data_IF_950021164770
#
_entry.id   IF_950021164770
#
_cell.length_a   1.000
_cell.length_b   1.000
_cell.length_c   1.000
_cell.angle_alpha   90.00
_cell.angle_beta   90.00
_cell.angle_gamma   90.00
#
_symmetry.space_group_name_H-M   'P 1'
#
loop_
_entity.id
_entity.type
_entity.pdbx_description
1 polymer ?
#
# COMPACT_ATOMS: atom_id res chain seq x y z
N UNK A 1 39.65 39.38 -6.18
CA UNK A 1 41.21 39.68 -7.24
C UNK A 1 41.79 38.54 -7.16
N UNK A 2 42.12 37.42 -8.06
CA UNK A 2 42.28 38.16 -10.00
C UNK A 2 42.10 37.48 -10.51
N UNK A 3 41.30 37.59 -11.80
CA UNK A 3 41.26 36.82 -12.64
C UNK A 3 42.45 36.78 -14.03
N UNK A 4 42.67 35.39 -14.45
CA UNK A 4 42.82 35.62 -15.60
C UNK A 4 42.25 34.65 -16.64
N UNK A 5 41.33 35.52 -17.40
CA UNK A 5 41.18 35.18 -18.76
C UNK A 5 41.86 35.05 -19.44
N UNK A 6 42.21 33.53 -20.15
CA UNK A 6 42.95 33.51 -21.75
C UNK A 6 41.89 32.39 -22.74
N UNK A 7 41.73 33.46 -23.63
CA UNK A 7 40.86 32.88 -25.01
C UNK A 7 41.47 32.80 -25.66
N UNK A 8 41.53 31.31 -26.67
CA UNK A 8 42.40 31.25 -27.47
C UNK A 8 41.04 30.64 -28.66
N UNK A 9 40.73 31.39 -29.92
CA UNK A 9 39.83 31.47 -30.60
C UNK A 9 41.00 29.88 -32.03
N UNK A 10 39.48 29.00 -32.22
CA UNK A 10 39.58 28.85 -33.68
C UNK A 10 40.77 27.84 -34.14
N UNK A 11 40.04 26.83 -34.60
CA UNK A 11 39.40 26.28 -36.44
C UNK A 11 38.80 25.25 -36.59
N UNK A 12 37.67 25.39 -37.40
CA UNK A 12 37.23 24.19 -38.04
C UNK A 12 37.62 23.28 -38.81
N UNK A 13 37.24 21.83 -39.19
CA UNK A 13 37.49 20.98 -39.76
C UNK A 13 36.45 20.18 -39.93
N UNK A 14 35.65 20.84 -40.81
CA UNK A 14 34.42 19.59 -41.40
C UNK A 14 35.07 18.44 -42.42
N UNK A 15 34.53 17.33 -42.02
CA UNK A 15 35.21 16.33 -43.07
C UNK A 15 34.26 15.68 -43.81
N UNK A 16 33.31 16.01 -44.75
CA UNK A 16 32.78 15.00 -45.42
C UNK A 16 33.40 14.00 -46.04
N UNK A 17 32.32 12.85 -45.77
CA UNK A 17 32.78 11.06 -46.56
C UNK A 17 31.56 11.18 -46.87
N UNK A 18 31.75 11.26 -48.67
CA UNK A 18 30.65 11.07 -49.33
C UNK A 18 31.66 9.79 -50.75
N UNK A 19 31.59 8.38 -50.32
CA UNK A 19 31.56 7.71 -51.47
C UNK A 19 30.58 6.25 -51.39
N UNK A 20 30.13 5.20 -51.97
CA UNK A 20 29.43 5.75 -53.46
C UNK A 20 28.70 4.67 -53.54
N UNK A 21 27.84 4.51 -54.52
CA UNK A 21 27.42 3.81 -55.26
C UNK A 21 27.35 2.42 -55.78
N UNK A 22 26.97 0.74 -55.11
CA UNK A 22 27.35 0.04 -56.13
C UNK A 22 26.60 -1.91 -55.79
N UNK A 23 25.86 -2.11 -56.95
CA UNK A 23 25.11 -3.16 -57.37
C UNK A 23 24.85 -4.44 -56.18
N UNK A 24 23.34 -4.61 -56.13
CA UNK A 24 22.70 -6.02 -56.10
C UNK A 24 23.48 -7.41 -56.51
N UNK A 25 23.22 -8.08 -55.24
CA UNK A 25 23.76 -9.03 -54.91
C UNK A 25 23.06 -9.94 -54.12
N UNK A 26 22.59 -10.79 -54.16
CA UNK A 26 21.57 -11.47 -52.83
C UNK A 26 22.59 -12.66 -52.63
N UNK A 27 22.32 -12.67 -50.92
CA UNK A 27 22.32 -13.19 -49.84
C UNK A 27 21.69 -12.50 -48.48
N UNK A 28 20.51 -12.99 -48.80
CA UNK A 28 19.89 -12.92 -47.27
C UNK A 28 20.00 -14.40 -46.56
N UNK A 29 21.50 -13.79 -45.50
CA UNK A 29 21.49 -14.38 -44.50
C UNK A 29 20.25 -13.97 -43.35
N UNK A 30 19.99 -14.68 -42.84
CA UNK A 30 19.07 -14.98 -41.32
C UNK A 30 19.54 -13.41 -40.71
N UNK A 31 18.54 -12.37 -40.54
CA UNK A 31 18.02 -11.56 -39.24
C UNK A 31 16.51 -12.64 -38.70
N UNK A 32 16.37 -13.09 -37.85
CA UNK A 32 14.92 -13.52 -36.85
C UNK A 32 15.48 -12.19 -36.40
N UNK A 33 13.94 -11.48 -37.00
CA UNK A 33 14.06 -10.41 -36.04
C UNK A 33 12.63 -10.73 -35.03
N UNK A 34 13.39 -10.91 -33.62
CA UNK A 34 13.07 -11.30 -32.73
C UNK A 34 11.94 -9.90 -32.34
N UNK A 35 11.11 -9.80 -32.71
CA UNK A 35 10.13 -8.94 -32.30
C UNK A 35 9.53 -9.16 -30.70
N UNK A 36 10.96 -8.19 -30.01
CA UNK A 36 10.20 -7.66 -28.66
C UNK A 36 9.11 -7.19 -29.40
N UNK A 37 8.38 -7.90 -28.06
CA UNK A 37 6.65 -7.42 -27.98
C UNK A 37 7.27 -5.83 -27.16
N UNK A 38 6.51 -4.96 -27.67
CA UNK A 38 6.55 -3.42 -26.88
C UNK A 38 5.57 -4.19 -25.72
N UNK A 39 5.48 -4.29 -24.90
CA UNK A 39 4.94 -4.56 -23.61
C UNK A 39 4.49 -3.24 -23.19
N UNK A 40 3.30 -3.03 -22.10
CA UNK A 40 2.34 -1.67 -22.30
C UNK A 40 3.08 -1.70 -20.51
N UNK A 41 3.82 -0.68 -20.44
CA UNK A 41 4.49 -0.05 -18.79
C UNK A 41 3.30 0.00 -18.17
N UNK A 42 3.07 -0.64 -16.88
CA UNK A 42 2.76 0.24 -16.01
C UNK A 42 2.94 0.44 -14.47
N UNK A 43 2.53 1.13 -13.73
CA UNK A 43 3.59 1.37 -12.26
C UNK A 43 2.27 1.52 -11.05
N UNK A 44 2.74 0.65 -10.07
CA UNK A 44 1.97 0.00 -9.16
C UNK A 44 2.36 0.55 -7.92
N UNK A 45 2.23 1.32 -6.99
CA UNK A 45 2.48 1.54 -5.84
C UNK A 45 1.58 0.79 -4.89
N UNK A 46 2.69 0.04 -3.45
CA UNK A 46 2.31 -0.88 -2.80
C UNK A 46 2.82 -0.14 -1.11
N UNK A 47 2.36 -0.94 0.10
CA UNK A 47 3.12 -0.64 1.45
C UNK A 47 3.17 -2.08 2.07
N UNK A 48 4.12 -2.85 1.67
CA UNK A 48 4.95 -3.94 2.55
C UNK A 48 6.00 -4.60 2.16
N UNK A 49 6.25 -5.18 2.44
CA UNK A 49 7.50 -6.45 1.83
C UNK A 49 6.02 -7.34 1.14
N UNK A 50 5.02 -7.91 2.14
CA UNK A 50 4.30 -9.15 1.40
C UNK A 50 3.78 -8.62 0.64
N UNK A 51 3.39 -7.59 0.47
CA UNK A 51 2.29 -6.81 -0.92
C UNK A 51 3.45 -6.78 -2.30
N UNK A 52 4.59 -6.46 -1.76
CA UNK A 52 5.43 -6.77 -3.15
C UNK A 52 5.61 -8.00 -3.80
N UNK A 53 6.01 -9.10 -2.73
CA UNK A 53 5.99 -10.17 -3.14
C UNK A 53 4.58 -11.15 -4.05
N UNK A 54 3.24 -10.72 -3.55
CA UNK A 54 2.19 -10.85 -3.87
C UNK A 54 2.56 -10.21 -5.32
N UNK A 55 2.49 -9.07 -5.67
CA UNK A 55 2.50 -7.80 -6.65
C UNK A 55 3.95 -8.55 -7.52
N UNK A 56 4.78 -9.09 -7.15
CA UNK A 56 5.36 -9.73 -8.09
C UNK A 56 5.11 -11.08 -8.91
N UNK A 57 4.84 -11.62 -8.09
CA UNK A 57 3.68 -13.45 -8.94
C UNK A 57 3.21 -12.56 -9.96
N UNK A 58 2.10 -11.51 -9.58
CA UNK A 58 1.43 -10.90 -10.90
C UNK A 58 1.68 -10.45 -11.79
N UNK A 59 2.92 -9.93 -11.45
CA UNK A 59 3.82 -9.06 -12.81
C UNK A 59 4.20 -10.23 -13.52
N UNK A 60 5.02 -11.49 -13.11
CA UNK A 60 5.47 -12.14 -13.83
C UNK A 60 4.15 -13.06 -14.74
N UNK A 61 3.08 -12.73 -14.20
CA UNK A 61 1.96 -13.54 -14.95
C UNK A 61 1.33 -12.68 -16.19
N UNK A 62 1.80 -11.06 -15.81
CA UNK A 62 1.31 -10.29 -16.99
C UNK A 62 2.24 -9.95 -18.14
N UNK A 63 3.64 -10.55 -17.63
CA UNK A 63 4.62 -10.19 -19.04
C UNK A 63 4.10 -11.41 -20.43
N UNK A 64 3.97 -12.42 -19.91
CA UNK A 64 3.16 -13.03 -20.63
C UNK A 64 1.85 -12.21 -21.94
N UNK A 65 0.88 -11.68 -21.54
CA UNK A 65 0.40 -10.92 -21.48
C UNK A 65 0.02 -9.42 -22.21
N UNK A 66 1.49 -9.18 -22.38
CA UNK A 66 2.31 -7.70 -23.23
C UNK A 66 2.14 -6.68 -22.16
N UNK A 67 2.18 -6.92 -20.87
CA UNK A 67 2.40 -5.92 -20.05
C UNK A 67 3.23 -5.85 -18.94
N UNK A 68 4.38 -4.90 -18.95
CA UNK A 68 5.02 -4.93 -18.05
C UNK A 68 4.86 -4.06 -16.93
N UNK A 69 4.58 -4.88 -15.11
CA UNK A 69 3.93 -3.83 -14.40
C UNK A 69 5.08 -3.76 -13.20
N UNK A 70 5.78 -2.45 -12.97
CA UNK A 70 6.71 -2.09 -12.27
C UNK A 70 6.18 -1.96 -10.79
N UNK A 71 6.86 -2.77 -9.61
CA UNK A 71 6.16 -2.21 -8.48
C UNK A 71 7.02 -1.29 -7.74
N UNK A 72 6.04 -0.34 -7.15
CA UNK A 72 6.74 0.86 -6.47
C UNK A 72 6.78 1.04 -5.02
N UNK A 73 7.51 0.66 -4.01
CA UNK A 73 7.53 0.34 -2.63
C UNK A 73 7.50 1.70 -2.17
N UNK A 74 5.99 1.68 -1.18
CA UNK A 74 6.45 3.03 0.06
C UNK A 74 6.59 2.64 1.40
N UNK A 75 6.65 3.89 2.13
CA UNK A 75 7.16 3.49 3.46
C UNK A 75 5.81 3.87 4.57
N UNK A 76 5.23 4.46 3.91
CA UNK A 76 4.07 5.49 4.49
C UNK A 76 2.78 5.37 3.59
N UNK A 77 1.45 5.19 4.23
CA UNK A 77 0.03 6.03 3.93
C UNK A 77 0.03 6.94 2.94
N UNK A 78 0.89 7.69 2.60
CA UNK A 78 0.76 9.08 2.39
C UNK A 78 0.86 9.01 0.99
N UNK A 79 2.03 8.77 0.96
CA UNK A 79 2.90 9.30 -0.32
C UNK A 79 2.45 7.93 -1.70
N UNK A 80 1.58 6.91 -1.94
CA UNK A 80 1.11 6.18 -2.81
C UNK A 80 0.32 7.02 -3.01
N UNK A 81 -0.91 7.47 -2.98
CA UNK A 81 -1.76 8.61 -2.88
C UNK A 81 -1.32 9.65 -3.82
N UNK A 82 -0.16 10.77 -3.21
CA UNK A 82 0.44 11.48 -3.76
C UNK A 82 0.90 11.39 -4.87
N UNK A 83 1.78 10.09 -5.18
CA UNK A 83 2.44 9.27 -6.54
C UNK A 83 1.37 9.02 -7.66
N UNK A 84 0.35 8.88 -7.35
CA UNK A 84 -1.02 8.48 -8.12
C UNK A 84 -1.59 9.70 -8.81
N UNK A 85 -1.99 10.56 -7.64
CA UNK A 85 -2.20 11.93 -8.57
C UNK A 85 -1.34 12.87 -9.01
N UNK A 86 -0.30 12.81 -8.93
CA UNK A 86 0.87 13.14 -9.96
C UNK A 86 0.90 12.81 -11.39
N UNK A 87 0.76 11.20 -11.15
CA UNK A 87 1.47 10.55 -12.62
C UNK A 87 2.29 9.50 -12.31
N UNK A 88 3.08 9.88 -11.00
CA UNK A 88 4.68 8.66 -10.89
C UNK A 88 4.06 7.60 -10.86
N UNK A 89 2.68 6.89 -10.41
CA UNK A 89 2.45 5.94 -10.43
C UNK A 89 1.05 5.77 -11.23
N UNK A 90 0.64 4.86 -11.98
CA UNK A 90 -0.42 4.44 -12.60
C UNK A 90 -1.64 3.67 -12.32
N UNK A 91 -1.30 2.94 -10.97
CA UNK A 91 -2.12 2.26 -9.34
C UNK A 91 -1.45 2.67 -8.25
N UNK A 92 -2.14 2.33 -7.51
CA UNK A 92 -1.80 1.66 -6.05
C UNK A 92 -2.57 1.03 -5.53
N UNK A 93 -2.07 -0.08 -4.77
CA UNK A 93 -2.68 -1.14 -3.70
C UNK A 93 -2.51 -1.31 -2.24
N UNK A 94 -2.91 -0.56 -1.60
CA UNK A 94 -1.95 0.03 0.03
C UNK A 94 -3.54 0.24 0.83
N UNK A 95 -4.60 0.55 0.25
CA UNK A 95 -4.92 1.29 1.16
C UNK A 95 -7.00 0.75 1.33
N UNK A 96 -7.95 0.98 2.15
CA UNK A 96 -9.38 0.42 1.72
C UNK A 96 -9.95 1.57 1.62
N UNK A 97 -11.14 1.09 1.46
CA UNK A 97 -11.79 2.40 0.54
C UNK A 97 -12.50 3.50 1.60
N UNK A 98 -12.31 3.13 2.93
CA UNK A 98 -12.46 4.39 3.79
C UNK A 98 -11.16 5.79 3.61
N UNK A 99 -10.12 5.18 3.90
CA UNK A 99 -9.18 5.79 3.59
C UNK A 99 -8.87 6.52 2.35
N UNK A 100 -9.31 6.34 1.04
CA UNK A 100 -9.19 6.33 -0.13
C UNK A 100 -10.36 7.75 0.40
N UNK A 101 -11.56 7.20 0.67
CA UNK A 101 -12.87 8.54 0.78
C UNK A 101 -12.32 9.88 1.72
N UNK A 102 -11.46 9.35 2.62
CA UNK A 102 -11.08 10.52 3.17
C UNK A 102 -10.08 11.29 3.12
N UNK A 103 -9.07 10.68 2.35
CA UNK A 103 -7.87 11.39 1.58
C UNK A 103 -8.46 12.54 0.11
N UNK A 104 -9.67 12.14 -0.33
CA UNK A 104 -10.06 12.80 -1.51
C UNK A 104 -10.94 13.96 -0.93
N UNK A 105 -11.41 13.48 0.19
CA UNK A 105 -12.27 14.61 0.80
C UNK A 105 -11.59 15.67 1.31
N UNK A 106 -10.16 15.24 2.20
CA UNK A 106 -9.11 16.31 2.85
C UNK A 106 -8.36 17.09 1.58
N UNK A 107 -8.17 16.10 0.70
CA UNK A 107 -6.84 16.85 -0.70
C UNK A 107 -7.93 17.40 -1.99
N UNK A 108 -9.21 17.12 -1.74
CA UNK A 108 -9.72 18.01 -3.37
C UNK A 108 -9.40 16.72 -4.44
N UNK A 109 -9.21 15.49 -3.83
CA UNK A 109 -8.27 14.56 -5.29
C UNK A 109 -10.02 13.96 -5.66
N UNK A 110 -9.97 13.04 -6.74
CA UNK A 110 -11.15 12.19 -6.86
C UNK A 110 -10.17 10.46 -7.57
N UNK A 111 -9.49 10.41 -6.97
CA UNK A 111 -9.29 8.34 -6.62
C UNK A 111 -9.97 7.68 -7.04
N UNK A 112 -10.28 6.82 -7.50
CA UNK A 112 -11.41 5.67 -7.64
C UNK A 112 -10.44 4.35 -7.58
N UNK A 113 -11.81 3.86 -6.57
CA UNK A 113 -11.21 2.45 -7.02
C UNK A 113 -11.82 1.55 -7.80
N UNK A 114 -11.01 0.46 -9.06
CA UNK A 114 -10.80 -0.24 -9.84
C UNK A 114 -10.95 -1.60 -9.51
N UNK A 115 -10.47 -1.91 -8.37
CA UNK A 115 -10.63 -3.27 -7.82
C UNK A 115 -10.49 -3.71 -6.04
N UNK A 116 -10.84 -4.63 -6.14
CA UNK A 116 -10.90 -5.42 -4.49
C UNK A 116 -9.62 -6.25 -4.71
N UNK A 117 -8.83 -5.66 -3.10
CA UNK A 117 -7.86 -6.56 -3.61
C UNK A 117 -8.45 -7.65 -2.31
N UNK A 118 -7.67 -7.33 -0.73
CA UNK A 118 -7.84 -8.36 0.24
C UNK A 118 -8.40 -7.49 1.39
N UNK A 119 -8.79 -8.02 2.51
CA UNK A 119 -9.13 -7.52 3.84
C UNK A 119 -8.52 -8.15 4.58
N UNK A 120 -7.50 -6.97 5.65
CA UNK A 120 -6.76 -7.41 6.83
C UNK A 120 -7.47 -7.18 8.36
N UNK A 121 -7.42 -7.83 9.44
CA UNK A 121 -7.44 -7.71 10.75
C UNK A 121 -6.42 -6.40 10.72
N UNK A 122 -7.34 -5.76 12.19
CA UNK A 122 -6.62 -4.78 13.06
C UNK A 122 -6.39 -5.35 14.25
N UNK A 123 -5.09 -5.20 14.69
CA UNK A 123 -4.75 -5.92 16.25
C UNK A 123 -3.95 -5.20 16.93
N UNK A 124 -4.36 -5.70 18.19
CA UNK A 124 -3.55 -4.85 19.78
C UNK A 124 -2.36 -6.09 19.67
N UNK A 125 -1.70 -5.35 20.55
CA UNK A 125 -0.71 -5.80 20.73
C UNK A 125 0.34 -5.05 21.93
N UNK A 126 1.37 -6.12 22.59
CA UNK A 126 1.78 -5.64 23.74
C UNK A 126 3.25 -6.06 23.56
N UNK A 127 4.23 -5.73 24.26
CA UNK A 127 5.45 -6.27 24.60
C UNK A 127 5.65 -6.85 26.14
N UNK A 128 4.72 -5.90 27.18
CA UNK A 128 4.77 -6.01 28.73
C UNK A 128 3.35 -6.67 29.25
N UNK A 129 2.35 -7.07 28.52
CA UNK A 129 1.08 -7.75 28.61
C UNK A 129 0.82 -8.93 27.81
N UNK A 130 0.45 -9.90 28.32
CA UNK A 130 0.10 -11.26 28.02
C UNK A 130 -1.37 -11.26 27.71
N UNK A 131 -2.15 -9.97 27.86
CA UNK A 131 -3.69 -10.22 28.10
C UNK A 131 -4.28 -8.99 28.36
N UNK A 132 -5.25 -8.60 27.04
CA UNK A 132 -5.49 -7.05 26.98
C UNK A 132 -6.01 -6.61 28.58
N UNK A 133 -7.07 -7.71 29.30
CA UNK A 133 -7.16 -7.56 30.60
C UNK A 133 -6.46 -6.91 31.79
N UNK A 134 -5.17 -7.14 31.57
CA UNK A 134 -4.45 -6.97 32.46
C UNK A 134 -3.37 -5.72 32.16
N UNK A 135 -4.24 -4.69 30.89
CA UNK A 135 -3.27 -3.44 30.92
C UNK A 135 -3.83 -2.12 32.31
N UNK A 136 -2.55 -1.88 32.61
CA UNK A 136 -2.37 -1.14 33.86
C UNK A 136 -3.46 -0.37 33.65
N UNK A 137 -3.64 0.67 35.10
CA UNK A 137 -4.55 2.17 35.18
C UNK A 137 -3.23 2.84 34.79
N UNK A 138 -3.70 3.74 34.31
CA UNK A 138 -2.17 4.73 33.50
C UNK A 138 -1.49 4.51 32.17
N UNK A 139 -2.01 3.12 32.08
CA UNK A 139 -1.45 2.84 30.67
C UNK A 139 -1.56 3.73 29.24
N UNK A 140 -0.17 3.55 28.82
CA UNK A 140 -0.09 4.99 27.32
C UNK A 140 -0.45 3.62 26.28
N UNK A 141 -1.38 3.91 25.55
CA UNK A 141 -1.89 3.06 24.22
C UNK A 141 -1.48 3.35 23.09
N UNK A 142 -0.42 3.20 21.76
CA UNK A 142 -0.18 3.80 20.70
C UNK A 142 -1.23 3.40 19.63
N UNK A 143 -1.79 4.21 19.02
CA UNK A 143 -2.23 4.13 17.82
C UNK A 143 -2.35 4.89 16.40
N UNK A 144 -2.95 4.70 15.41
CA UNK A 144 -2.95 5.32 14.41
C UNK A 144 -3.31 7.10 14.45
N UNK A 145 -2.51 8.17 14.00
CA UNK A 145 -2.69 9.08 13.63
C UNK A 145 -4.01 9.40 12.35
N UNK A 146 -3.84 8.81 11.70
CA UNK A 146 -4.91 9.10 10.64
C UNK A 146 -6.18 9.01 11.22
N UNK A 147 -7.51 9.43 9.96
CA UNK A 147 -8.80 9.41 10.49
C UNK A 147 -9.35 7.89 10.59
N UNK A 148 -9.35 7.36 9.77
CA UNK A 148 -9.94 6.01 9.59
C UNK A 148 -9.28 5.17 10.49
N UNK A 149 -7.99 4.78 10.36
CA UNK A 149 -7.40 4.00 11.17
C UNK A 149 -7.46 4.08 12.96
N UNK A 150 -7.07 5.10 13.05
CA UNK A 150 -7.48 5.94 14.35
C UNK A 150 -8.48 5.85 14.78
N UNK A 151 -10.05 5.85 14.56
CA UNK A 151 -10.91 5.65 14.59
C UNK A 151 -11.51 3.80 14.48
N UNK A 152 -10.69 3.44 13.43
CA UNK A 152 -10.86 1.78 13.89
C UNK A 152 -10.44 1.16 14.95
N UNK A 153 -9.14 2.05 15.19
CA UNK A 153 -8.55 1.52 16.67
C UNK A 153 -9.03 1.90 17.94
N UNK A 154 -9.83 2.92 18.22
CA UNK A 154 -10.60 3.41 19.66
C UNK A 154 -12.04 2.45 19.15
N UNK A 155 -12.30 1.96 18.16
CA UNK A 155 -13.21 1.01 18.15
C UNK A 155 -13.29 -0.29 18.20
N UNK A 156 -11.55 -0.80 18.45
CA UNK A 156 -11.69 -2.08 18.56
C UNK A 156 -11.21 -2.13 20.14
N UNK A 157 -10.58 -0.88 21.00
CA UNK A 157 -10.67 -0.48 22.11
C UNK A 157 -12.27 -0.82 22.85
N UNK A 158 -13.05 -0.27 22.15
CA UNK A 158 -14.21 -0.47 22.81
C UNK A 158 -15.04 -1.65 22.89
N UNK A 159 -14.73 -2.18 21.58
CA UNK A 159 -15.21 -3.98 21.73
C UNK A 159 -14.70 -4.62 22.98
N UNK A 160 -13.23 -4.04 22.80
CA UNK A 160 -12.85 -5.27 24.24
C UNK A 160 -13.04 -4.35 25.53
N UNK A 161 -13.84 -3.33 25.75
CA UNK A 161 -14.29 -2.76 27.02
C UNK A 161 -13.52 -1.71 27.67
N UNK A 162 -12.15 -1.22 26.91
CA UNK A 162 -11.20 -0.87 27.90
C UNK A 162 -11.59 0.70 27.47
N UNK A 163 -12.60 1.12 26.77
CA UNK A 163 -13.28 2.97 26.48
C UNK A 163 -14.72 2.30 26.36
N UNK A 164 -15.10 3.18 26.26
CA UNK A 164 -16.41 3.98 25.43
C UNK A 164 -15.97 5.38 24.71
N UNK A 165 -16.88 5.26 23.69
CA UNK A 165 -16.82 6.24 22.62
C UNK A 165 -18.64 6.40 22.55
N UNK A 166 -18.14 7.55 21.99
CA UNK A 166 -19.69 8.67 21.58
C UNK A 166 -19.91 7.67 20.38
N UNK A 167 -21.32 7.22 20.87
CA UNK A 167 -22.02 6.33 19.45
C UNK A 167 -22.40 7.46 18.19
N UNK A 168 -22.70 9.00 18.41
CA UNK A 168 -23.01 9.64 17.90
C UNK A 168 -22.23 9.70 16.13
N UNK A 169 -20.74 9.40 16.70
CA UNK A 169 -19.76 9.41 16.07
C UNK A 169 -19.52 8.18 14.89
N UNK A 170 -20.11 7.41 14.80
CA UNK A 170 -20.35 5.91 13.96
C UNK A 170 -19.16 5.50 14.30
N UNK A 171 -18.25 5.69 12.79
CA UNK A 171 -16.49 4.57 12.16
C UNK A 171 -15.53 5.57 12.55
N UNK A 172 -15.59 6.75 12.53
CA UNK A 172 -14.22 7.66 12.70
C UNK A 172 -14.50 8.50 13.96
N UNK A 173 -14.76 7.80 14.84
CA UNK A 173 -14.14 8.61 16.51
C UNK A 173 -13.16 8.89 16.56
N UNK A 174 -12.41 10.02 17.51
CA UNK A 174 -11.28 10.57 18.09
C UNK A 174 -11.13 10.42 19.27
N UNK A 175 -9.93 10.27 19.75
CA UNK A 175 -9.37 10.73 21.43
C UNK A 175 -10.46 11.50 22.30
N UNK A 176 -11.03 12.82 21.66
CA UNK A 176 -11.75 13.44 22.11
C UNK A 176 -12.94 12.96 22.31
N UNK A 177 -13.62 12.00 21.79
CA UNK A 177 -14.89 11.25 21.74
C UNK A 177 -14.88 10.26 22.34
N UNK A 178 -14.24 9.93 23.84
CA UNK A 178 -13.71 9.06 24.48
C UNK A 178 -15.21 9.57 25.41
N UNK A 179 -15.86 8.53 26.22
CA UNK A 179 -17.47 8.99 26.92
C UNK A 179 -16.97 8.38 28.41
N UNK A 180 -16.05 7.10 28.47
CA UNK A 180 -15.67 6.39 29.57
C UNK A 180 -14.02 6.18 29.54
N UNK A 181 -13.14 6.14 30.63
CA UNK A 181 -12.11 5.59 30.35
C UNK A 181 -11.68 5.45 32.00
N UNK A 182 -12.00 4.65 32.32
CA UNK A 182 -12.70 3.76 33.62
C UNK A 182 -10.66 3.29 33.75
N UNK A 183 -9.98 3.07 33.20
CA UNK A 183 -8.28 2.79 33.21
C UNK A 183 -7.47 4.08 33.01
N UNK A 184 -8.24 5.12 32.75
CA UNK A 184 -7.03 6.15 32.74
C UNK A 184 -6.58 5.82 31.60
N UNK A 185 -6.30 5.48 30.30
CA UNK A 185 -5.70 5.03 29.78
C UNK A 185 -5.46 6.98 28.55
N UNK A 186 -3.54 6.63 28.51
CA UNK A 186 -3.29 7.85 27.86
C UNK A 186 -2.68 7.29 26.36
N UNK A 187 -3.49 8.13 25.37
CA UNK A 187 -3.33 7.92 23.73
C UNK A 187 -2.28 8.72 22.92
N UNK A 188 -1.39 7.86 22.65
CA UNK A 188 -0.71 8.55 22.04
C UNK A 188 -0.69 8.13 20.10
N UNK A 189 -0.65 8.90 19.62
CA UNK A 189 -1.18 9.18 18.14
C UNK A 189 -0.06 9.67 17.09
N UNK A 190 -0.23 8.07 16.49
CA UNK A 190 1.56 8.50 15.68
C UNK A 190 1.34 7.80 14.61
N UNK A 191 2.33 8.13 13.39
CA UNK A 191 1.91 7.99 12.18
C UNK A 191 2.01 6.27 11.92
N UNK A 192 0.96 5.32 11.10
CA UNK A 192 0.41 4.46 10.97
C UNK A 192 2.08 3.65 10.74
N UNK A 193 3.24 4.04 10.31
CA UNK A 193 4.50 3.38 10.05
C UNK A 193 5.47 3.54 11.26
N UNK A 194 5.21 4.15 12.47
CA UNK A 194 5.70 4.06 13.43
C UNK A 194 4.95 3.49 14.39
N UNK A 195 3.91 2.68 14.89
CA UNK A 195 3.09 2.68 16.17
C UNK A 195 3.61 1.30 16.10
N UNK A 196 3.95 0.11 15.21
CA UNK A 196 4.84 -0.85 15.58
C UNK A 196 5.97 -0.86 16.55
N UNK A 197 6.98 0.26 15.61
CA UNK A 197 8.21 0.66 16.62
C UNK A 197 7.97 1.48 17.70
N UNK A 198 7.26 1.84 18.18
CA UNK A 198 6.73 2.31 19.44
C UNK A 198 6.72 1.56 20.64
N UNK A 199 6.44 -0.15 20.41
CA UNK A 199 5.51 -1.01 21.13
C UNK A 199 6.47 -1.20 22.70
N UNK A 200 8.15 -0.62 22.48
CA UNK A 200 8.75 -0.86 23.76
C UNK A 200 8.54 -0.01 24.72
N UNK A 201 7.87 1.41 24.37
CA UNK A 201 7.93 3.04 24.55
C UNK A 201 6.37 2.55 25.55
N UNK A 202 5.51 1.92 25.14
CA UNK A 202 4.52 2.12 25.19
C UNK A 202 3.51 1.14 25.94
N UNK A 203 2.61 0.86 26.79
CA UNK A 203 1.93 -0.55 27.16
C UNK A 203 1.04 -1.74 26.54
N UNK A 204 0.72 -0.80 25.52
CA UNK A 204 -0.18 -1.63 24.10
C UNK A 204 -0.39 -0.66 22.84
N UNK A 205 -0.32 -1.24 21.56
CA UNK A 205 -0.29 -0.53 20.12
C UNK A 205 -1.39 -1.09 19.31
N UNK A 206 -2.01 -0.39 18.70
CA UNK A 206 -2.99 -0.67 17.75
C UNK A 206 -2.52 -0.81 16.62
N UNK A 207 -2.40 -2.11 15.71
CA UNK A 207 -1.48 -1.99 14.64
C UNK A 207 -1.83 -2.59 13.27
N UNK A 208 -2.11 -1.65 11.98
CA UNK A 208 -2.27 -2.19 10.91
C UNK A 208 -1.30 -3.52 10.12
N UNK A 209 -1.92 -4.49 10.16
CA UNK A 209 -1.50 -5.79 9.77
C UNK A 209 0.05 -5.73 9.14
N UNK A 210 0.23 -4.89 7.99
CA UNK A 210 1.09 -4.72 7.21
C UNK A 210 2.62 -3.93 8.24
N UNK A 211 2.21 -3.46 9.09
CA UNK A 211 3.22 -2.98 9.49
C UNK A 211 3.80 -3.89 10.71
N UNK A 212 2.80 -4.37 11.25
CA UNK A 212 2.81 -5.29 12.38
C UNK A 212 3.78 -6.52 11.36
N UNK A 213 3.56 -6.94 10.53
CA UNK A 213 4.43 -8.12 10.05
C UNK A 213 5.61 -7.82 9.22
N UNK A 214 5.64 -6.29 8.81
CA UNK A 214 6.88 -5.86 8.48
C UNK A 214 8.25 -5.46 9.69
N UNK A 215 7.49 -5.76 11.45
CA UNK A 215 8.31 -5.62 11.99
C UNK A 215 8.65 -7.07 12.87
N UNK A 216 7.96 -7.94 11.88
CA UNK A 216 8.08 -9.00 12.31
C UNK A 216 7.08 -9.83 13.34
N UNK A 217 6.20 -9.30 13.65
CA UNK A 217 5.06 -9.31 14.52
C UNK A 217 4.53 -10.54 13.96
N UNK A 218 3.88 -11.73 14.24
CA UNK A 218 2.83 -12.16 13.70
C UNK A 218 1.24 -12.07 14.40
N UNK A 219 0.10 -11.82 13.47
CA UNK A 219 -1.23 -11.07 14.03
C UNK A 219 -2.03 -12.30 14.42
N UNK A 220 -1.41 -13.55 14.47
CA UNK A 220 -2.46 -14.79 15.26
C UNK A 220 -1.39 -15.33 16.16
N UNK A 221 -0.48 -15.08 16.64
CA UNK A 221 0.56 -15.16 17.60
C UNK A 221 0.66 -14.33 18.75
N UNK A 222 0.56 -13.35 17.99
CA UNK A 222 1.39 -12.40 18.75
C UNK A 222 0.14 -11.18 19.53
N UNK A 223 -1.06 -10.89 18.51
CA UNK A 223 -2.18 -10.11 19.13
C UNK A 223 -2.64 -10.27 20.30
N UNK A 224 -3.00 -9.58 20.77
CA UNK A 224 -3.53 -10.15 22.19
C UNK A 224 -5.28 -9.81 22.26
N UNK A 225 -5.26 -9.03 20.85
CA UNK A 225 -6.94 -8.90 20.29
C UNK A 225 -6.84 -8.56 19.20
N UNK A 226 -7.42 -9.14 17.94
CA UNK A 226 -7.89 -8.77 16.46
C UNK A 226 -9.33 -8.56 16.47
N UNK A 227 -9.43 -6.76 16.00
CA UNK A 227 -10.86 -6.32 15.81
C UNK A 227 -12.12 -7.57 15.12
N UNK A 228 -11.72 -8.36 14.61
CA UNK A 228 -12.85 -9.83 13.77
C UNK A 228 -11.63 -10.80 14.15
N UNK A 229 -12.43 -11.98 15.25
CA UNK A 229 -12.76 -13.17 14.75
C UNK A 229 -12.66 -14.11 13.04
N UNK A 230 -13.63 -13.00 12.25
CA UNK A 230 -14.51 -13.46 10.92
C UNK A 230 -14.02 -12.52 10.33
N UNK A 231 -13.11 -12.30 9.05
CA UNK A 231 -12.74 -11.24 8.53
C UNK A 231 -14.17 -10.74 7.42
N UNK A 232 -14.95 -11.78 7.01
CA UNK A 232 -16.25 -11.64 6.42
C UNK A 232 -17.09 -10.74 6.91
N UNK A 233 -16.71 -10.37 8.05
CA UNK A 233 -17.82 -9.93 9.23
C UNK A 233 -17.04 -7.97 9.30
N UNK A 234 -15.68 -8.02 8.97
CA UNK A 234 -15.48 -6.65 8.95
C UNK A 234 -16.10 -5.78 7.63
N UNK A 235 -16.55 -4.47 8.22
CA UNK A 235 -17.22 -3.74 7.14
C UNK A 235 -16.52 -3.88 6.34
N UNK A 236 -17.73 -3.38 5.03
CA UNK A 236 -17.12 -3.28 3.09
C UNK A 236 -15.67 -2.04 2.95
N UNK A 237 -16.54 -1.15 3.65
CA UNK A 237 -15.45 -0.31 4.32
C UNK A 237 -14.08 0.06 3.99
N UNK A 238 -13.73 -1.26 4.47
CA UNK A 238 -12.36 -2.36 5.06
C UNK A 238 -11.40 -2.83 3.96
N UNK A 239 -12.58 -3.07 3.21
CA UNK A 239 -11.78 -3.80 1.70
C UNK A 239 -10.80 -2.90 0.99
N UNK A 240 -9.63 -3.75 1.36
CA UNK A 240 -8.17 -3.04 0.02
C UNK A 240 -8.23 -3.13 -1.12
N UNK A 241 -8.19 -1.92 -2.07
CA UNK A 241 -8.20 -1.73 -2.89
C UNK A 241 -7.40 -1.37 -3.79
N UNK A 242 -7.34 -1.71 -5.31
CA UNK A 242 -6.50 -1.19 -6.15
C UNK A 242 -7.08 0.22 -6.41
N UNK A 243 -6.15 1.31 -6.60
CA UNK A 243 -7.30 2.27 -6.89
C UNK A 243 -6.55 3.30 -8.42
N UNK A 244 -6.72 4.02 -9.04
CA UNK A 244 -6.61 4.71 -10.55
C UNK A 244 -6.87 6.68 -10.18
N UNK A 245 -6.39 6.90 -11.11
CA UNK A 245 -7.36 8.32 -11.08
C UNK A 245 -8.30 8.04 -11.81
N UNK A 246 -9.16 8.61 -11.76
CA UNK A 246 -10.48 8.92 -12.41
C UNK A 246 -10.76 8.71 -13.73
N UNK A 247 -9.98 10.02 -14.17
CA UNK A 247 -9.91 9.67 -15.98
C UNK A 247 -9.50 8.48 -16.71
N UNK A 248 -8.39 7.55 -15.37
CA UNK A 248 -8.15 6.01 -15.99
C UNK A 248 -8.76 4.98 -15.91
N UNK A 249 -9.79 5.30 -14.49
CA UNK A 249 -10.65 4.00 -14.41
C UNK A 249 -11.53 3.13 -15.26
N UNK A 250 -11.45 3.55 -16.60
CA UNK A 250 -11.69 2.38 -17.80
C UNK A 250 -10.70 1.96 -18.37
N UNK A 251 -9.50 2.45 -18.27
CA UNK A 251 -8.29 1.60 -19.19
C UNK A 251 -8.10 0.40 -18.83
N UNK A 252 -8.28 -0.28 -20.46
CA UNK A 252 -8.37 -1.09 -20.76
C UNK A 252 -7.16 -2.47 -19.71
N UNK A 253 -5.91 -1.64 -20.30
CA UNK A 253 -4.51 -2.29 -19.54
C UNK A 253 -4.76 -2.50 -17.87
N UNK A 254 -5.14 -1.51 -17.40
CA UNK A 254 -5.42 -1.48 -15.62
C UNK A 254 -6.32 -1.97 -15.42
N UNK A 255 -7.71 -2.49 -15.90
CA UNK A 255 -8.80 -3.36 -15.71
C UNK A 255 -8.08 -5.07 -15.52
N UNK A 256 -6.87 -5.27 -16.55
CA UNK A 256 -6.34 -6.45 -17.03
C UNK A 256 -5.54 -6.81 -16.06
N UNK A 257 -5.07 -5.87 -15.10
CA UNK A 257 -3.88 -5.56 -14.37
C UNK A 257 -4.71 -6.12 -12.89
N UNK A 258 -5.70 -5.89 -12.88
CA UNK A 258 -7.29 -5.87 -11.75
C UNK A 258 -7.15 -7.72 -11.88
N UNK A 259 -7.65 -7.52 -12.83
CA UNK A 259 -8.18 -9.61 -13.37
C UNK A 259 -6.89 -10.18 -13.10
N UNK A 260 -5.74 -10.26 -13.31
CA UNK A 260 -4.87 -10.68 -13.36
C UNK A 260 -4.71 -11.26 -11.77
N UNK A 261 -4.91 -9.80 -10.81
CA UNK A 261 -4.46 -10.21 -9.47
C UNK A 261 -6.21 -10.68 -8.82
N UNK A 262 -7.32 -10.85 -9.19
CA UNK A 262 -8.30 -11.65 -8.95
C UNK A 262 -8.71 -12.86 -9.87
N UNK A 263 -7.27 -13.82 -9.02
CA UNK A 263 -7.20 -14.90 -9.73
C UNK A 263 -7.10 -16.40 -8.21
N UNK A 264 -7.39 -17.24 -8.40
CA UNK A 264 -7.08 -18.55 -7.63
C UNK A 264 -5.64 -18.86 -7.02
N UNK A 265 -4.90 -18.10 -7.94
CA UNK A 265 -3.67 -18.45 -8.05
C UNK A 265 -3.44 -17.40 -6.95
N UNK A 266 -3.56 -15.86 -7.03
CA UNK A 266 -2.97 -14.52 -6.17
C UNK A 266 -3.89 -15.30 -4.58
N UNK A 267 -4.92 -16.06 -4.86
CA UNK A 267 -5.34 -16.24 -3.24
C UNK A 267 -4.91 -17.26 -2.65
N UNK A 268 -4.03 -17.63 -3.35
CA UNK A 268 -3.21 -19.17 -2.55
C UNK A 268 -1.74 -18.72 -2.06
N UNK A 269 -1.71 -17.36 -3.24
CA UNK A 269 -0.18 -16.71 -2.77
C UNK A 269 -0.31 -15.96 -1.58
N UNK A 270 -1.54 -15.25 -1.98
CA UNK A 270 -1.66 -13.97 -0.54
C UNK A 270 -1.88 -14.95 0.68
N UNK A 271 -2.86 -16.26 1.09
CA UNK A 271 -2.74 -17.14 1.74
C UNK A 271 -1.52 -17.35 2.90
N UNK A 272 -0.66 -17.68 1.20
CA UNK A 272 0.81 -18.40 1.86
C UNK A 272 1.73 -17.26 2.50
N UNK A 273 1.69 -16.18 1.98
CA UNK A 273 2.92 -14.91 2.35
C UNK A 273 2.35 -14.45 3.52
N UNK A 274 1.04 -14.23 4.13
CA UNK A 274 0.22 -13.38 4.95
C UNK A 274 -0.23 -14.36 6.09
N UNK A 275 0.54 -15.76 6.04
CA UNK A 275 0.01 -16.86 6.79
C UNK A 275 -1.06 -16.96 7.10
N UNK A 276 -2.21 -16.71 5.92
CA UNK A 276 -4.10 -16.50 6.27
C UNK A 276 -4.33 -14.98 7.00
N UNK A 277 -3.45 -14.08 7.38
CA UNK A 277 -4.00 -13.35 7.83
C UNK A 277 -4.96 -12.63 6.90
N UNK A 278 -4.61 -12.41 5.57
CA UNK A 278 -5.19 -11.79 4.89
C UNK A 278 -6.04 -12.32 4.44
N UNK A 279 -7.32 -11.99 3.98
CA UNK A 279 -8.39 -12.94 3.02
C UNK A 279 -8.71 -11.84 1.74
N UNK A 280 -8.85 -12.70 0.26
CA UNK A 280 -9.36 -12.08 -0.67
C UNK A 280 -10.65 -11.50 -0.53
N UNK A 281 -11.03 -10.18 -1.02
CA UNK A 281 -11.82 -9.63 -1.04
C UNK A 281 -13.12 -9.28 -2.45
N UNK A 282 -12.50 -10.02 -3.50
CA UNK A 282 -13.32 -9.86 -4.58
C UNK A 282 -14.06 -10.80 -4.70
N UNK A 283 -15.16 -11.15 -5.73
CA UNK A 283 -15.93 -12.04 -6.00
C UNK A 283 -15.14 -13.37 -6.58
N UNK A 284 -15.34 -14.48 -5.80
CA UNK A 284 -14.97 -15.73 -6.62
C UNK A 284 -15.74 -16.23 -7.87
#
# INVERSE_FOLDING_TARGET
>A
MNKKNVLFSGVAALTLFLAACGSNGSDTDSAADTTASDNEAVKIGVVSEVEVEVWEDVAARLEDKGIDLEIVQFTDYVQPNVALENGDVDLNAFQHVAYLEDFNANNKSDLTPIGFTYISPLGLYSEKVTDYADIADGAKIAIPNDVTNGGRALLLLQAIGLIKLDEAKGTTPTVNDITENPKNISFEELDASQVARSLPDVDAAVINTNYATDSGLNPKEDALFLDTDNIASVADVYKNIVAARAEDAENETYKKVVAEYQTAETAAILDDVTEGNDVPAWEQ
#
